data_IF_394060206270
#
_entry.id   IF_394060206270
#
_cell.length_a   1.000
_cell.length_b   1.000
_cell.length_c   1.000
_cell.angle_alpha   90.00
_cell.angle_beta   90.00
_cell.angle_gamma   90.00
#
_symmetry.space_group_name_H-M   'P 1'
#
loop_
_entity.id
_entity.type
_entity.pdbx_description
1 polymer ?
#
# COMPACT_ATOMS: atom_id res chain seq x y z
N UNK A 1 7.01 -27.10 6.24
CA UNK A 1 6.68 -25.97 4.38
C UNK A 1 7.94 -25.03 4.75
N UNK A 2 8.53 -24.95 3.31
CA UNK A 2 9.27 -24.37 2.93
C UNK A 2 9.17 -23.13 1.78
N UNK A 3 7.96 -22.85 1.85
CA UNK A 3 6.96 -21.88 0.51
C UNK A 3 6.41 -22.73 -0.59
N UNK A 4 6.11 -21.71 -1.78
CA UNK A 4 6.12 -22.83 -3.16
C UNK A 4 6.62 -21.36 -4.12
N UNK A 5 5.84 -21.89 -5.53
CA UNK A 5 6.09 -21.02 -6.53
C UNK A 5 4.38 -20.45 -6.90
N UNK A 6 4.38 -18.79 -7.38
CA UNK A 6 3.49 -18.19 -7.42
C UNK A 6 2.95 -18.41 -9.06
N UNK A 7 2.28 -18.80 -9.52
CA UNK A 7 1.22 -19.61 -10.77
C UNK A 7 0.99 -17.69 -11.57
N UNK A 8 1.48 -17.38 -12.41
CA UNK A 8 2.76 -17.40 -12.90
C UNK A 8 3.13 -16.16 -13.23
N UNK A 9 4.25 -15.57 -14.20
CA UNK A 9 5.24 -14.35 -13.93
C UNK A 9 4.72 -13.59 -15.04
N UNK A 10 3.84 -14.19 -16.26
CA UNK A 10 4.03 -13.12 -17.67
C UNK A 10 2.53 -13.67 -18.05
N UNK A 11 1.61 -12.18 -18.33
CA UNK A 11 0.75 -12.86 -19.15
C UNK A 11 1.12 -13.22 -20.88
N UNK A 12 0.37 -14.39 -21.28
CA UNK A 12 0.64 -14.82 -22.64
C UNK A 12 -0.38 -14.34 -23.83
N UNK A 13 -0.06 -13.05 -23.48
CA UNK A 13 -1.08 -12.13 -24.67
C UNK A 13 0.00 -11.33 -25.50
N UNK A 14 -0.83 -11.36 -26.71
CA UNK A 14 0.20 -11.69 -28.04
C UNK A 14 -0.35 -10.12 -28.33
N UNK A 15 0.72 -9.01 -28.94
CA UNK A 15 0.23 -7.93 -29.45
C UNK A 15 -0.33 -7.80 -30.64
N UNK A 16 -1.88 -6.97 -30.90
CA UNK A 16 -2.59 -7.29 -31.95
C UNK A 16 -3.35 -5.51 -32.22
N UNK A 17 -3.76 -5.28 -33.14
CA UNK A 17 -4.26 -3.76 -33.37
C UNK A 17 -5.83 -4.60 -34.08
N UNK A 18 -6.50 -3.17 -33.60
CA UNK A 18 -8.09 -3.40 -33.90
C UNK A 18 -7.69 -2.58 -35.75
N UNK A 19 -9.42 -2.23 -36.33
CA UNK A 19 -9.39 -2.29 -37.33
C UNK A 19 -9.01 -0.25 -37.67
N UNK A 20 -9.19 0.22 -36.17
CA UNK A 20 -8.83 2.06 -36.24
C UNK A 20 -7.51 1.47 -36.02
N UNK A 21 -6.43 0.72 -35.65
CA UNK A 21 -4.90 0.81 -35.31
C UNK A 21 -4.79 0.74 -33.88
N UNK A 22 -5.25 0.66 -33.14
CA UNK A 22 -5.46 0.54 -31.77
C UNK A 22 -4.63 -0.72 -30.98
N UNK A 23 -3.69 -0.68 -30.27
CA UNK A 23 -3.22 -1.70 -30.37
C UNK A 23 -3.54 -2.55 -28.52
N UNK A 24 -3.81 -3.77 -28.46
CA UNK A 24 -4.31 -4.92 -27.41
C UNK A 24 -3.66 -5.88 -27.32
N UNK A 25 -3.73 -6.70 -26.16
CA UNK A 25 -3.29 -7.72 -25.78
C UNK A 25 -4.30 -8.61 -26.47
N UNK A 26 -4.42 -9.77 -27.68
CA UNK A 26 -4.99 -10.72 -27.55
C UNK A 26 -4.83 -12.42 -27.13
N UNK A 27 -5.89 -12.89 -26.66
CA UNK A 27 -5.58 -14.42 -26.36
C UNK A 27 -6.19 -15.11 -27.04
N UNK A 28 -6.72 -16.36 -26.44
CA UNK A 28 -7.90 -16.99 -27.30
C UNK A 28 -9.19 -16.64 -27.63
N UNK A 29 -9.32 -17.12 -29.11
CA UNK A 29 -10.88 -16.60 -29.70
C UNK A 29 -10.73 -15.08 -30.16
N UNK A 30 -9.60 -14.48 -30.11
CA UNK A 30 -9.05 -13.42 -30.82
C UNK A 30 -8.11 -14.20 -32.40
N UNK A 31 -7.65 -15.20 -32.32
CA UNK A 31 -7.50 -15.55 -33.59
C UNK A 31 -7.79 -16.50 -33.95
N UNK A 32 -7.78 -16.40 -35.40
CA UNK A 32 -8.92 -17.98 -36.12
C UNK A 32 -10.20 -17.45 -36.85
N UNK A 33 -10.70 -18.50 -37.38
CA UNK A 33 -12.01 -18.29 -38.32
C UNK A 33 -13.22 -17.86 -36.51
N UNK A 34 -13.78 -17.37 -36.43
CA UNK A 34 -14.87 -17.96 -35.69
C UNK A 34 -15.88 -18.93 -35.07
N UNK A 35 -15.93 -19.18 -34.16
CA UNK A 35 -16.30 -20.65 -33.78
C UNK A 35 -14.90 -21.74 -33.10
N UNK A 36 -13.62 -21.07 -33.56
CA UNK A 36 -12.72 -22.11 -33.35
C UNK A 36 -11.70 -21.67 -31.66
N UNK A 37 -12.29 -23.19 -31.10
CA UNK A 37 -12.23 -23.40 -29.70
C UNK A 37 -11.05 -23.06 -29.11
N UNK A 38 -11.03 -22.26 -27.99
CA UNK A 38 -9.91 -21.93 -27.31
C UNK A 38 -9.81 -21.66 -25.82
N UNK A 39 -9.30 -22.03 -24.87
CA UNK A 39 -9.52 -21.37 -23.11
C UNK A 39 -9.53 -19.87 -23.13
N UNK A 40 -10.07 -19.44 -23.31
CA UNK A 40 -10.06 -17.82 -23.64
C UNK A 40 -8.39 -16.81 -23.16
N UNK A 41 -9.09 -16.55 -22.11
CA UNK A 41 -8.08 -15.82 -21.26
C UNK A 41 -7.33 -16.21 -20.21
N UNK A 42 -7.78 -18.08 -20.03
CA UNK A 42 -6.94 -18.67 -19.61
C UNK A 42 -5.45 -19.11 -19.49
N UNK A 43 -4.88 -18.32 -20.23
CA UNK A 43 -3.11 -17.56 -20.58
C UNK A 43 -2.72 -16.39 -19.95
N UNK A 44 -3.84 -15.57 -19.70
CA UNK A 44 -3.43 -14.27 -18.94
C UNK A 44 -3.12 -14.62 -16.94
N UNK A 45 -2.48 -14.89 -16.72
CA UNK A 45 -2.48 -15.20 -15.13
C UNK A 45 -0.90 -14.39 -14.35
N UNK A 46 -0.46 -13.44 -15.27
CA UNK A 46 0.82 -13.32 -14.58
C UNK A 46 0.88 -12.28 -13.87
N UNK A 47 2.11 -12.13 -13.09
CA UNK A 47 2.67 -10.78 -11.83
C UNK A 47 2.50 -10.14 -12.53
N UNK A 48 3.14 -9.99 -14.27
CA UNK A 48 2.89 -8.65 -14.79
C UNK A 48 2.08 -9.17 -16.34
N UNK A 49 1.98 -8.17 -17.11
CA UNK A 49 2.23 -7.66 -18.35
C UNK A 49 2.86 -8.26 -19.14
N UNK A 50 2.31 -8.59 -20.73
CA UNK A 50 3.30 -9.33 -21.56
C UNK A 50 4.41 -8.11 -21.94
N UNK A 51 4.39 -6.84 -21.57
CA UNK A 51 5.32 -5.72 -21.89
C UNK A 51 6.61 -5.95 -20.57
N UNK A 52 5.86 -6.27 -19.62
CA UNK A 52 6.54 -6.42 -18.24
C UNK A 52 5.94 -5.53 -17.49
N UNK A 53 4.94 -4.54 -18.03
CA UNK A 53 4.94 -3.49 -16.90
C UNK A 53 4.00 -4.63 -15.38
N UNK A 54 3.65 -3.44 -14.51
CA UNK A 54 3.78 -4.43 -13.30
C UNK A 54 2.34 -4.58 -13.44
N UNK A 55 1.80 -5.71 -12.78
CA UNK A 55 0.10 -5.59 -12.42
C UNK A 55 0.23 -5.34 -10.50
N UNK A 56 -1.01 -4.57 -10.23
CA UNK A 56 -1.18 -4.30 -8.60
C UNK A 56 -0.64 -4.98 -7.69
N UNK A 57 -0.75 -6.76 -7.85
CA UNK A 57 -0.60 -7.96 -6.70
C UNK A 57 0.54 -7.96 -7.00
N UNK A 58 1.55 -7.79 -7.90
CA UNK A 58 3.23 -7.73 -7.46
C UNK A 58 3.99 -6.92 -6.53
N UNK A 59 3.16 -5.78 -6.17
CA UNK A 59 2.91 -5.15 -5.05
C UNK A 59 3.30 -6.10 -3.57
N UNK A 60 1.91 -6.40 -3.50
CA UNK A 60 1.76 -7.48 -2.54
C UNK A 60 2.84 -8.57 -2.25
N UNK A 61 3.31 -9.34 -3.38
CA UNK A 61 4.44 -10.26 -3.31
C UNK A 61 5.67 -9.34 -2.77
N UNK A 62 5.79 -7.97 -3.26
CA UNK A 62 7.23 -7.49 -2.77
C UNK A 62 7.28 -7.70 -1.59
N UNK A 63 5.59 -6.86 -0.79
CA UNK A 63 5.19 -6.81 0.66
C UNK A 63 6.11 -8.23 1.26
N UNK A 64 4.67 -9.11 1.24
CA UNK A 64 5.00 -10.57 1.52
C UNK A 64 6.43 -11.05 1.69
N UNK A 65 7.04 -11.29 0.81
CA UNK A 65 8.24 -11.62 0.63
C UNK A 65 9.45 -10.70 0.90
N UNK A 66 9.14 -9.68 1.22
CA UNK A 66 10.68 -8.35 2.11
C UNK A 66 10.85 -9.79 3.17
N UNK A 67 12.33 -9.41 3.38
CA UNK A 67 12.96 -10.26 4.17
C UNK A 67 13.27 -9.00 5.72
N UNK A 68 12.97 -8.17 5.78
CA UNK A 68 13.31 -7.63 7.12
C UNK A 68 11.77 -7.13 7.70
N UNK A 69 11.41 -7.77 9.07
CA UNK A 69 10.15 -7.75 9.55
C UNK A 69 10.17 -6.81 10.75
N UNK A 70 9.34 -5.95 11.06
CA UNK A 70 9.35 -5.08 11.97
C UNK A 70 8.33 -5.73 12.76
N UNK A 71 8.15 -5.87 14.56
CA UNK A 71 7.32 -5.49 15.27
C UNK A 71 7.06 -4.18 16.49
N UNK A 72 5.71 -3.85 16.66
CA UNK A 72 6.14 -2.93 17.63
C UNK A 72 6.13 -3.47 19.05
N UNK A 73 7.29 -2.31 19.59
CA UNK A 73 7.40 -2.98 21.47
C UNK A 73 6.52 -1.99 22.08
N UNK A 74 6.85 -0.55 22.08
CA UNK A 74 6.32 0.35 22.78
C UNK A 74 6.10 1.54 21.60
N UNK A 75 5.19 1.50 20.58
CA UNK A 75 4.95 2.89 19.94
C UNK A 75 4.93 4.07 20.33
N UNK A 76 3.93 4.34 21.71
CA UNK A 76 4.29 6.10 22.46
C UNK A 76 6.32 6.38 22.26
N UNK A 77 6.64 5.26 22.65
CA UNK A 77 8.29 5.79 22.61
C UNK A 77 9.07 5.38 21.63
N UNK A 78 8.23 5.01 20.58
CA UNK A 78 9.11 4.97 19.08
C UNK A 78 10.08 3.36 18.85
N UNK A 79 9.36 2.63 20.25
CA UNK A 79 10.22 1.01 20.03
C UNK A 79 9.93 -0.30 19.37
N UNK A 80 10.51 0.06 18.53
CA UNK A 80 10.48 -1.80 17.53
C UNK A 80 11.37 -2.67 17.48
N UNK A 81 10.72 -3.25 17.60
CA UNK A 81 11.59 -4.99 17.11
C UNK A 81 12.02 -5.24 15.41
N UNK A 82 12.99 -4.73 15.25
CA UNK A 82 13.32 -5.50 13.65
C UNK A 82 14.14 -7.04 13.96
N UNK A 83 13.74 -7.81 12.86
CA UNK A 83 14.03 -9.27 12.88
C UNK A 83 14.68 -9.47 11.03
N UNK A 84 15.89 -9.36 11.06
CA UNK A 84 16.50 -10.24 10.03
C UNK A 84 15.90 -11.22 9.55
N UNK A 85 15.75 -11.71 8.27
CA UNK A 85 15.06 -13.19 7.75
C UNK A 85 16.04 -13.66 6.90
N UNK A 86 17.01 -12.61 6.58
CA UNK A 86 17.98 -13.07 5.43
C UNK A 86 18.58 -13.93 6.05
N UNK A 87 19.17 -15.33 5.66
CA UNK A 87 20.40 -16.52 5.63
C UNK A 87 21.65 -16.09 6.23
N UNK A 88 22.19 -15.05 5.44
CA UNK A 88 23.62 -15.00 4.96
C UNK A 88 24.12 -13.71 5.38
N UNK A 89 22.86 -12.57 4.90
CA UNK A 89 23.35 -11.01 4.76
C UNK A 89 22.94 -9.97 5.96
N UNK A 90 24.06 -9.26 6.31
CA UNK A 90 23.61 -8.61 7.80
C UNK A 90 23.00 -7.22 7.41
N UNK A 91 21.90 -6.76 7.67
CA UNK A 91 21.46 -5.20 8.39
C UNK A 91 22.47 -4.15 7.56
N UNK A 92 23.62 -4.31 7.96
CA UNK A 92 24.36 -3.24 7.98
C UNK A 92 24.28 -2.60 6.27
N UNK A 93 23.97 -3.80 5.41
CA UNK A 93 23.87 -3.27 4.13
C UNK A 93 22.61 -2.21 3.43
N UNK A 94 22.05 -1.66 4.76
CA UNK A 94 20.54 -0.93 4.20
C UNK A 94 20.76 -0.03 5.42
N UNK A 95 20.23 1.14 4.66
CA UNK A 95 19.78 1.81 5.71
C UNK A 95 18.33 2.34 6.14
N UNK A 96 18.00 2.55 7.25
CA UNK A 96 16.42 2.91 7.68
C UNK A 96 16.02 4.12 7.96
N UNK A 97 14.97 4.67 7.26
CA UNK A 97 14.07 6.10 7.39
C UNK A 97 13.27 5.50 7.76
N UNK A 98 12.76 6.69 8.65
CA UNK A 98 11.45 6.63 9.18
C UNK A 98 10.37 8.04 9.07
N UNK A 99 9.29 8.04 8.74
CA UNK A 99 8.75 9.27 8.56
C UNK A 99 7.60 9.07 9.34
N UNK A 100 6.76 10.01 10.03
CA UNK A 100 5.78 10.02 10.58
C UNK A 100 4.52 11.13 10.15
N UNK A 101 3.44 10.85 9.36
CA UNK A 101 2.52 11.26 8.93
C UNK A 101 1.17 11.48 9.71
N UNK A 102 0.89 13.23 9.99
CA UNK A 102 -0.72 13.40 10.62
C UNK A 102 -1.43 13.43 9.54
N UNK A 103 -2.46 12.93 9.45
CA UNK A 103 -3.52 12.15 8.18
C UNK A 103 -2.78 12.52 7.07
N UNK A 104 -2.28 13.98 6.43
CA UNK A 104 -1.81 14.03 5.11
C UNK A 104 -0.40 15.03 5.44
N UNK A 105 0.10 15.41 6.38
CA UNK A 105 0.55 16.00 6.69
C UNK A 105 2.05 15.60 7.32
N UNK A 106 3.22 15.46 6.54
CA UNK A 106 4.10 15.52 7.31
C UNK A 106 4.84 15.71 8.84
N UNK A 107 4.57 15.10 9.90
CA UNK A 107 5.14 15.71 11.24
C UNK A 107 6.02 15.54 11.53
N UNK A 108 7.01 14.32 11.19
CA UNK A 108 8.81 14.35 11.21
C UNK A 108 9.46 13.47 10.66
N UNK A 109 10.73 13.12 10.29
CA UNK A 109 11.24 12.04 9.59
C UNK A 109 12.67 12.21 9.89
N UNK A 110 13.37 10.85 9.39
CA UNK A 110 14.74 10.56 9.90
C UNK A 110 15.59 9.78 9.77
N UNK A 111 16.37 9.52 9.68
CA UNK A 111 17.56 8.41 9.59
C UNK A 111 17.82 7.75 10.74
N UNK A 112 18.07 5.96 10.71
CA UNK A 112 18.76 5.58 11.74
C UNK A 112 20.06 5.09 11.74
N UNK A 113 20.72 5.33 12.74
CA UNK A 113 22.20 5.67 12.17
C UNK A 113 23.26 4.89 11.51
N UNK A 114 22.71 2.99 12.29
CA UNK A 114 22.95 2.03 12.00
C UNK A 114 22.24 0.68 12.29
N UNK A 115 22.00 -0.38 11.15
CA UNK A 115 21.41 -1.66 12.08
C UNK A 115 22.49 -2.70 11.42
N UNK A 116 23.14 -3.06 12.67
CA UNK A 116 23.95 -3.95 12.62
C UNK A 116 22.98 -5.24 13.39
N UNK A 117 22.62 -6.05 12.74
CA UNK A 117 21.73 -6.88 12.71
C UNK A 117 22.28 -8.15 12.14
N UNK A 118 22.63 -9.09 12.58
CA UNK A 118 23.21 -10.29 12.04
C UNK A 118 22.06 -11.50 11.05
N UNK A 119 22.07 -12.30 10.24
CA UNK A 119 21.04 -12.68 9.74
C UNK A 119 20.66 -13.88 10.65
N UNK A 120 19.39 -13.77 10.73
CA UNK A 120 18.21 -15.00 11.70
C UNK A 120 18.18 -13.93 13.27
N UNK A 121 18.85 -12.98 13.34
CA UNK A 121 18.79 -11.99 14.66
C UNK A 121 17.54 -11.45 14.23
N UNK A 122 17.73 -10.48 16.01
CA UNK A 122 16.41 -9.39 16.18
C UNK A 122 17.11 -8.85 16.83
N UNK A 123 16.63 -7.18 16.86
CA UNK A 123 17.31 -6.29 18.04
C UNK A 123 15.95 -5.03 18.01
N UNK A 124 15.94 -4.92 19.53
CA UNK A 124 14.90 -3.81 19.92
C UNK A 124 15.52 -2.74 19.06
N UNK A 125 15.05 -1.41 19.05
CA UNK A 125 15.52 -0.12 18.67
C UNK A 125 14.34 1.12 18.72
N UNK A 126 14.86 2.12 19.81
CA UNK A 126 14.19 3.42 20.03
C UNK A 126 14.32 4.21 18.91
N UNK A 127 13.45 4.63 17.98
CA UNK A 127 13.20 5.80 16.98
C UNK A 127 13.55 7.05 18.15
N UNK A 128 14.12 7.91 17.15
CA UNK A 128 14.51 9.53 17.84
C UNK A 128 13.74 10.00 17.32
N UNK A 129 12.51 9.95 17.55
CA UNK A 129 11.51 10.93 17.33
C UNK A 129 10.63 11.89 17.98
N UNK A 130 9.99 12.87 17.53
CA UNK A 130 10.51 14.36 18.72
C UNK A 130 8.65 13.62 19.52
N UNK A 131 8.22 14.11 20.51
CA UNK A 131 7.19 14.30 21.23
C UNK A 131 5.94 14.82 20.29
N UNK A 132 5.16 14.19 20.25
CA UNK A 132 4.00 13.85 19.36
C UNK A 132 2.68 14.61 20.10
N UNK A 133 2.23 16.10 20.12
CA UNK A 133 1.49 16.83 20.84
C UNK A 133 -0.12 16.28 19.50
N UNK A 134 -1.19 15.53 19.74
CA UNK A 134 -2.00 15.46 18.53
C UNK A 134 -2.76 16.51 18.78
N UNK A 135 -3.02 16.57 17.25
CA UNK A 135 -4.72 17.66 16.72
C UNK A 135 -5.74 17.17 17.22
N UNK A 136 -6.65 17.81 17.33
CA UNK A 136 -8.06 17.19 17.03
C UNK A 136 -8.51 16.70 16.03
N UNK A 137 -8.76 15.36 16.11
CA UNK A 137 -9.91 14.47 15.01
C UNK A 137 -8.07 14.03 14.00
N UNK A 138 -6.69 14.03 14.37
CA UNK A 138 -6.06 13.51 13.62
C UNK A 138 -5.40 12.27 14.02
N UNK A 139 -5.01 11.34 12.97
CA UNK A 139 -4.43 10.39 12.94
C UNK A 139 -3.16 10.41 12.67
N UNK A 140 -2.23 9.60 13.63
CA UNK A 140 -0.88 9.68 13.25
C UNK A 140 -0.43 8.13 12.96
N UNK A 141 0.28 7.88 11.40
CA UNK A 141 1.43 6.53 10.97
C UNK A 141 2.71 6.87 11.17
N UNK A 142 3.18 5.98 12.00
CA UNK A 142 4.69 5.90 11.58
C UNK A 142 4.99 4.81 10.58
N UNK A 143 5.76 5.35 9.44
CA UNK A 143 6.40 4.58 8.29
C UNK A 143 8.03 4.05 8.17
N UNK A 144 8.23 3.10 8.20
CA UNK A 144 9.84 2.73 8.14
C UNK A 144 10.32 2.15 7.19
N UNK A 145 11.04 2.53 6.22
CA UNK A 145 11.61 1.78 4.81
C UNK A 145 13.07 1.89 5.08
N UNK A 146 13.37 0.66 4.19
CA UNK A 146 14.96 0.15 4.68
C UNK A 146 15.41 -0.11 2.70
N UNK A 147 16.03 0.65 2.82
CA UNK A 147 17.12 1.19 1.24
C UNK A 147 18.14 0.27 1.57
N UNK A 148 18.97 -0.28 0.32
CA UNK A 148 20.01 -0.36 -0.27
C UNK A 148 21.34 0.69 0.02
N UNK A 149 22.36 0.83 0.82
CA UNK A 149 23.39 1.70 0.52
C UNK A 149 23.61 1.78 -0.28
N UNK A 150 24.26 0.48 -1.11
CA UNK A 150 24.72 0.76 -2.44
C UNK A 150 24.11 -0.51 -3.40
N UNK A 151 24.67 -0.37 -5.06
CA UNK A 151 24.11 -0.93 -5.90
C UNK A 151 24.35 -2.30 -5.82
N UNK A 152 23.24 -3.48 -6.05
CA UNK A 152 23.52 -4.82 -6.25
C UNK A 152 23.17 -4.95 -7.62
N UNK A 153 23.32 -6.24 -7.95
CA UNK A 153 23.24 -6.66 -9.46
C UNK A 153 21.44 -6.44 -9.69
N UNK A 154 21.44 -5.84 -11.23
CA UNK A 154 19.95 -5.03 -11.52
C UNK A 154 19.34 -4.45 -10.24
N UNK A 155 19.67 -4.07 -9.66
CA UNK A 155 19.06 -2.89 -8.60
C UNK A 155 19.77 -1.91 -7.85
N UNK A 156 19.67 -0.89 -8.59
CA UNK A 156 19.83 0.46 -8.05
C UNK A 156 20.04 0.59 -6.69
N UNK A 157 21.19 1.85 -6.00
CA UNK A 157 21.32 2.08 -4.61
C UNK A 157 19.81 3.03 -4.48
N UNK A 158 19.60 2.83 -3.35
CA UNK A 158 18.77 3.46 -2.67
C UNK A 158 17.24 2.71 -2.71
N UNK A 159 16.83 1.49 -3.61
CA UNK A 159 15.70 1.03 -3.94
C UNK A 159 15.75 -0.25 -2.80
N UNK A 160 14.05 0.29 -2.51
CA UNK A 160 13.09 0.14 -1.04
C UNK A 160 13.09 -1.41 -1.12
N UNK A 161 13.69 -1.92 -0.10
CA UNK A 161 13.80 -3.79 -0.11
C UNK A 161 12.87 -4.44 0.77
N UNK A 162 12.15 -3.16 1.45
CA UNK A 162 11.19 -3.71 2.77
C UNK A 162 10.85 -2.39 3.34
N UNK A 163 9.25 -2.57 3.90
CA UNK A 163 8.79 -1.07 4.68
C UNK A 163 8.08 -1.51 5.63
N UNK A 164 7.12 -0.88 6.37
CA UNK A 164 6.34 -1.31 7.36
C UNK A 164 5.48 -0.12 7.99
N UNK A 165 4.68 -0.16 7.91
CA UNK A 165 3.61 0.84 8.60
C UNK A 165 3.04 0.61 10.21
N UNK A 166 2.89 1.72 10.94
CA UNK A 166 2.12 1.11 12.08
C UNK A 166 0.84 2.05 12.59
N UNK A 167 -0.19 2.52 12.93
CA UNK A 167 -0.97 3.34 13.65
C UNK A 167 -0.21 3.95 14.99
N UNK A 168 0.07 5.06 15.24
CA UNK A 168 0.81 5.54 16.14
C UNK A 168 -0.27 5.89 17.67
N UNK A 169 -0.33 5.62 18.80
CA UNK A 169 -1.38 5.29 19.61
C UNK A 169 -1.49 6.90 20.03
N UNK A 170 -1.45 8.02 19.10
CA UNK A 170 -1.73 9.26 19.67
C UNK A 170 -2.94 9.92 19.37
N UNK A 171 -4.02 10.45 19.81
CA UNK A 171 -5.59 10.69 19.25
C UNK A 171 -5.66 11.82 20.29
N UNK A 172 -6.41 12.75 19.81
CA UNK A 172 -7.33 14.17 20.19
C UNK A 172 -8.69 13.83 19.69
N UNK A 173 -9.71 13.62 20.52
CA UNK A 173 -11.48 13.95 19.60
C UNK A 173 -11.16 15.48 18.91
N UNK A 174 -12.02 14.98 17.92
CA UNK A 174 -12.05 16.14 17.37
C UNK A 174 -13.10 16.98 18.07
N UNK A 175 -14.04 18.37 17.57
CA UNK A 175 -14.41 19.18 18.06
C UNK A 175 -16.06 18.43 18.11
N UNK A 176 -17.04 18.57 19.02
CA UNK A 176 -18.26 17.99 18.98
C UNK A 176 -19.10 19.05 18.30
N UNK A 177 -19.56 18.44 16.97
CA UNK A 177 -20.52 19.25 16.27
C UNK A 177 -22.09 19.39 17.28
N UNK A 178 -22.27 20.91 18.06
CA UNK A 178 -23.57 21.06 18.35
C UNK A 178 -24.65 20.96 17.36
N UNK A 179 -25.34 19.74 16.86
CA UNK A 179 -26.45 19.83 15.85
C UNK A 179 -27.74 20.52 16.33
N UNK A 180 -27.77 21.32 17.55
CA UNK A 180 -29.14 22.01 17.99
C UNK A 180 -28.74 23.75 16.83
N UNK A 181 -27.66 23.86 16.41
CA UNK A 181 -26.83 24.91 15.77
C UNK A 181 -27.41 25.01 13.77
N UNK A 182 -27.55 23.35 13.56
CA UNK A 182 -27.56 23.53 12.53
C UNK A 182 -28.89 23.60 11.89
N UNK A 183 -28.58 24.14 10.53
CA UNK A 183 -29.84 24.80 9.46
C UNK A 183 -30.98 23.47 9.73
N UNK A 184 -32.48 24.13 9.73
CA UNK A 184 -32.75 22.85 9.34
C UNK A 184 -33.14 22.46 7.88
N UNK A 185 -33.35 21.36 8.10
CA UNK A 185 -33.99 20.22 6.81
C UNK A 185 -34.97 20.42 7.00
N UNK A 186 -35.84 20.05 5.39
CA UNK A 186 -37.51 19.91 5.25
C UNK A 186 -37.21 18.70 4.53
N UNK A 187 -38.17 17.60 5.10
CA UNK A 187 -38.68 16.74 3.94
C UNK A 187 -40.07 16.66 3.22
N UNK A 188 -40.16 16.80 1.85
CA UNK A 188 -40.74 16.52 1.25
C UNK A 188 -40.95 15.15 0.81
N UNK A 189 -42.56 14.25 0.98
CA UNK A 189 -42.77 13.25 0.50
C UNK A 189 -43.90 13.84 -1.20
N UNK A 190 -42.87 13.29 -2.02
CA UNK A 190 -43.06 13.06 -3.67
C UNK A 190 -43.99 11.76 -3.48
N UNK A 191 -44.40 11.41 -4.94
CA UNK A 191 -45.27 9.83 -5.48
C UNK A 191 -44.04 9.08 -5.00
N UNK A 192 -42.48 8.96 -5.53
CA UNK A 192 -41.84 8.18 -5.31
C UNK A 192 -40.37 8.07 -4.56
N UNK A 193 -40.63 9.64 -4.41
CA UNK A 193 -39.17 9.49 -3.44
C UNK A 193 -39.23 10.44 -1.86
N UNK A 194 -38.48 10.34 -0.64
CA UNK A 194 -38.45 11.53 0.43
C UNK A 194 -37.29 12.30 -0.21
N UNK A 195 -37.65 13.75 -0.52
CA UNK A 195 -36.93 14.39 -0.38
C UNK A 195 -36.48 15.52 0.16
N UNK A 196 -35.32 15.35 1.01
CA UNK A 196 -34.69 16.25 1.94
C UNK A 196 -33.67 17.39 1.15
N UNK A 197 -34.14 18.39 1.57
CA UNK A 197 -33.53 19.86 1.32
C UNK A 197 -33.16 20.17 2.10
N UNK A 198 -31.79 20.67 1.76
CA UNK A 198 -30.94 21.81 3.15
C UNK A 198 -30.80 23.37 1.91
N UNK A 199 -30.08 24.14 2.53
CA UNK A 199 -29.83 25.49 1.99
C UNK A 199 -29.47 25.19 0.83
N UNK A 200 -28.49 24.76 0.29
CA UNK A 200 -28.20 24.56 -0.89
C UNK A 200 -28.16 23.07 -1.93
N UNK A 201 -28.66 21.98 -0.99
CA UNK A 201 -28.79 20.33 -1.39
C UNK A 201 -30.17 20.23 -1.16
N UNK A 202 -29.67 18.89 -2.79
CA UNK A 202 -31.35 18.13 -2.34
C UNK A 202 -30.83 16.72 -2.41
N UNK A 203 -31.29 15.56 -1.53
CA UNK A 203 -31.36 14.60 -1.58
C UNK A 203 -32.65 13.99 -1.65
N UNK A 204 -32.57 13.37 -2.43
CA UNK A 204 -34.05 12.43 -3.37
C UNK A 204 -33.69 11.01 -3.26
N UNK A 205 -34.39 10.06 -2.25
CA UNK A 205 -34.38 8.61 -1.50
C UNK A 205 -35.48 8.10 -2.17
N UNK A 206 -35.55 7.04 -3.26
CA UNK A 206 -36.36 6.34 -3.66
C UNK A 206 -36.92 5.29 -2.70
N UNK A 207 -38.37 5.36 -2.75
CA UNK A 207 -39.51 4.95 -1.46
C UNK A 207 -38.83 3.24 -1.39
#
# INVERSE_FOLDING_TARGET
>A
LQGGFIWDWVDQGLLKANEEGEEFWAYGGDYGPPGTLSDKNFCINGLVFPDRKLHPHLWEVKKVYQYIKVKPVDLKKGEVKIFNRYDFTNLTTVEMEWTIIGDDALIAEGKFPQLDILPRHSKAISLPFPEIKPLPGVEYFLKLSFRLKDEAPLVSKGYEVAWEQYKLPFYEPGPKIDLSQSPELTLDKTGEFFQIKGKDFTIAVDK
#
